data_IF_936561758047
#
_entry.id   IF_936561758047
#
_cell.length_a   1.000
_cell.length_b   1.000
_cell.length_c   1.000
_cell.angle_alpha   90.00
_cell.angle_beta   90.00
_cell.angle_gamma   90.00
#
_symmetry.space_group_name_H-M   'P 1'
#
loop_
_entity.id
_entity.type
_entity.pdbx_description
1 polymer ?
#
# COMPACT_ATOMS: atom_id res chain seq x y z
N UNK A 1 -1.44 -1.64 4.25
CA UNK A 1 -1.09 -0.23 4.25
C UNK A 1 -0.19 -0.39 3.81
N UNK A 2 0.32 0.98 2.65
CA UNK A 2 1.66 1.69 2.40
C UNK A 2 2.42 2.37 3.80
N UNK A 3 1.47 2.67 4.68
CA UNK A 3 1.68 3.59 5.97
C UNK A 3 2.65 2.73 6.48
N UNK A 4 2.12 1.44 6.94
CA UNK A 4 3.59 0.46 7.58
C UNK A 4 4.99 0.31 6.97
N UNK A 5 4.84 0.71 5.62
CA UNK A 5 6.20 0.75 5.47
C UNK A 5 7.30 2.09 5.24
N UNK A 6 8.64 1.84 6.00
CA UNK A 6 9.41 3.17 6.75
C UNK A 6 8.61 3.98 7.56
N UNK A 7 8.07 4.33 8.77
CA UNK A 7 6.65 5.02 8.83
C UNK A 7 7.85 6.12 9.66
N UNK A 8 7.08 7.56 9.06
CA UNK A 8 7.57 8.33 9.66
C UNK A 8 6.56 9.21 10.96
N UNK A 9 5.87 8.56 11.24
CA UNK A 9 4.94 9.27 12.04
C UNK A 9 4.36 7.81 13.46
N UNK A 10 3.73 8.60 14.11
CA UNK A 10 3.48 7.11 15.24
C UNK A 10 2.41 6.13 14.20
N UNK A 11 1.54 6.91 13.58
CA UNK A 11 0.57 6.49 13.59
C UNK A 11 0.75 5.54 12.16
N UNK A 12 1.88 5.39 11.01
CA UNK A 12 2.40 4.61 10.62
C UNK A 12 3.41 3.60 11.58
N UNK A 13 4.03 3.89 12.48
CA UNK A 13 4.53 2.75 13.60
C UNK A 13 3.44 1.70 14.49
N UNK A 14 2.61 2.65 14.22
CA UNK A 14 1.30 1.51 15.00
C UNK A 14 0.77 0.60 13.90
N UNK A 15 0.98 0.99 12.62
CA UNK A 15 0.33 0.23 11.15
C UNK A 15 1.54 -1.13 11.42
N UNK A 16 2.77 -1.01 11.19
CA UNK A 16 4.26 -1.39 11.04
C UNK A 16 3.83 -2.72 12.22
N UNK A 17 3.52 -2.45 13.74
CA UNK A 17 3.81 -3.32 14.52
C UNK A 17 2.06 -3.77 14.39
N UNK A 18 1.70 -3.56 14.07
CA UNK A 18 -0.09 -4.38 13.87
C UNK A 18 0.69 -5.66 12.53
N UNK A 19 1.23 -4.98 11.83
CA UNK A 19 1.66 -6.24 10.35
C UNK A 19 2.37 -6.86 10.30
N UNK A 20 3.33 -6.67 11.95
CA UNK A 20 4.50 -7.59 12.40
C UNK A 20 3.62 -8.54 13.27
N UNK A 21 2.42 -8.04 14.30
CA UNK A 21 2.05 -9.31 14.87
C UNK A 21 1.21 -10.17 14.07
N UNK A 22 0.82 -9.53 12.94
CA UNK A 22 -0.50 -10.74 12.17
C UNK A 22 0.97 -11.79 11.12
N UNK A 23 1.69 -11.13 10.82
CA UNK A 23 3.08 -12.12 10.24
C UNK A 23 3.90 -13.17 11.00
N UNK A 24 3.82 -12.39 12.21
CA UNK A 24 4.44 -13.41 13.06
C UNK A 24 3.52 -14.28 13.83
N UNK A 25 2.43 -13.78 14.25
CA UNK A 25 0.84 -14.61 14.45
C UNK A 25 1.39 -16.11 14.29
N UNK A 26 1.38 -16.45 12.88
CA UNK A 26 1.52 -18.47 12.88
C UNK A 26 2.62 -18.99 13.89
N UNK A 27 3.66 -18.39 13.66
CA UNK A 27 4.41 -18.62 15.04
C UNK A 27 4.12 -19.11 16.46
N UNK A 28 3.37 -18.37 16.77
CA UNK A 28 2.90 -18.63 18.41
C UNK A 28 1.73 -19.36 18.14
N UNK A 29 0.79 -19.66 17.76
CA UNK A 29 -0.01 -20.74 17.03
C UNK A 29 0.14 -22.12 16.90
N UNK A 30 -0.68 -23.03 17.37
CA UNK A 30 -0.44 -24.44 17.27
C UNK A 30 -1.22 -24.80 16.22
N UNK A 31 -0.06 -25.31 15.28
CA UNK A 31 -0.96 -25.32 13.52
C UNK A 31 -1.78 -26.67 14.00
N UNK A 32 -1.68 -27.73 15.33
CA UNK A 32 -2.81 -28.66 15.42
C UNK A 32 -3.83 -28.58 15.72
N UNK A 33 -4.01 -27.33 16.65
CA UNK A 33 -4.89 -26.91 17.57
C UNK A 33 -5.97 -26.10 16.46
N UNK A 34 -5.12 -25.19 15.81
CA UNK A 34 -5.46 -24.10 15.36
C UNK A 34 -5.52 -23.73 13.66
N UNK A 35 -6.56 -23.88 13.00
CA UNK A 35 -6.34 -23.80 11.47
C UNK A 35 -6.20 -22.29 11.13
N UNK A 36 -6.55 -21.28 11.54
CA UNK A 36 -6.31 -20.04 11.41
C UNK A 36 -5.09 -19.46 10.76
N UNK A 37 -5.07 -18.87 9.38
CA UNK A 37 -4.08 -18.02 8.80
C UNK A 37 -3.81 -16.80 9.04
N UNK A 38 -3.28 -16.05 9.18
CA UNK A 38 -2.90 -15.02 9.20
C UNK A 38 -1.50 -14.48 8.07
N UNK A 39 -2.44 -13.36 7.50
CA UNK A 39 -1.28 -12.78 6.17
C UNK A 39 -1.79 -11.48 6.63
N UNK A 40 -1.08 -11.00 5.50
CA UNK A 40 -1.22 -9.00 5.51
C UNK A 40 -1.79 -8.80 3.98
N UNK A 41 -2.42 -8.16 3.88
CA UNK A 41 -2.64 -7.06 2.72
C UNK A 41 -2.01 -5.92 2.56
N UNK A 42 -1.17 -5.03 1.57
CA UNK A 42 -0.31 -3.96 1.75
C UNK A 42 -0.94 -3.47 0.28
N UNK A 43 -1.74 -2.12 0.30
CA UNK A 43 -1.97 -1.22 -0.83
C UNK A 43 -1.97 0.34 -0.49
N UNK A 44 -2.06 0.76 -1.59
CA UNK A 44 -1.92 2.44 -1.18
C UNK A 44 -3.40 2.77 -0.97
N UNK A 45 -3.24 4.50 -1.13
CA UNK A 45 -4.63 4.77 -0.76
C UNK A 45 -6.02 4.26 -1.43
N UNK A 46 -7.32 3.84 -0.93
CA UNK A 46 -8.51 4.01 -1.71
C UNK A 46 -9.14 5.23 -2.37
N UNK A 47 -9.64 5.19 -3.09
CA UNK A 47 -9.93 6.22 -4.30
C UNK A 47 -10.81 6.61 -3.84
N UNK A 48 -11.23 8.12 -3.39
CA UNK A 48 -12.67 8.75 -2.78
C UNK A 48 -12.93 8.36 -1.48
N UNK A 49 -11.79 7.76 -0.51
CA UNK A 49 -12.69 7.37 0.80
C UNK A 49 -12.30 8.81 1.80
N UNK A 50 -13.02 8.54 2.59
CA UNK A 50 -13.57 9.56 3.25
C UNK A 50 -12.33 10.11 4.00
N UNK A 51 -12.16 11.58 3.99
CA UNK A 51 -10.75 12.04 4.26
C UNK A 51 -9.65 12.59 3.64
N UNK A 52 -9.87 11.94 1.95
CA UNK A 52 -8.97 11.76 1.08
C UNK A 52 -8.47 12.84 0.66
N UNK A 53 -7.12 13.01 0.17
CA UNK A 53 -7.05 14.33 -0.84
C UNK A 53 -8.07 14.54 -1.74
N UNK A 54 -8.66 13.41 -2.59
CA UNK A 54 -9.58 13.90 -3.60
C UNK A 54 -11.22 14.82 -3.57
N UNK A 55 -11.54 13.88 -2.41
CA UNK A 55 -12.72 14.33 -1.76
C UNK A 55 -12.45 15.62 -1.30
N UNK A 56 -11.33 15.88 -0.48
CA UNK A 56 -10.83 17.50 0.10
C UNK A 56 -10.82 18.46 -1.01
N UNK A 57 -10.03 18.06 -2.03
CA UNK A 57 -9.71 19.10 -3.21
C UNK A 57 -11.67 19.56 -3.85
N UNK A 58 -12.50 18.60 -4.11
CA UNK A 58 -13.37 18.71 -4.77
C UNK A 58 -14.60 19.59 -3.73
N UNK A 59 -13.96 19.38 -2.09
CA UNK A 59 -14.81 20.03 -1.44
C UNK A 59 -14.48 21.98 -1.54
N UNK A 60 -13.43 22.05 -1.45
CA UNK A 60 -12.61 23.18 -1.38
C UNK A 60 -12.52 23.95 -2.58
N UNK A 61 -13.05 23.28 -3.88
CA UNK A 61 -13.28 23.96 -4.76
C UNK A 61 -14.82 24.08 -4.88
N UNK A 62 -15.76 23.15 -4.62
CA UNK A 62 -17.30 23.74 -4.50
C UNK A 62 -17.38 24.90 -3.41
N UNK A 63 -16.63 24.97 -2.50
CA UNK A 63 -16.79 26.41 -1.45
C UNK A 63 -15.80 27.45 -2.30
N UNK A 64 -15.30 27.56 -2.89
CA UNK A 64 -14.67 28.43 -3.68
C UNK A 64 -12.64 28.78 -3.15
N UNK A 65 -12.66 27.79 -2.65
CA UNK A 65 -11.45 27.79 -1.75
C UNK A 65 -10.48 27.55 -2.64
N UNK A 66 -9.14 27.78 -1.84
CA UNK A 66 -8.00 28.02 -2.64
C UNK A 66 -7.68 25.94 -2.29
N UNK A 67 -7.73 25.36 -3.71
CA UNK A 67 -7.07 24.06 -3.66
C UNK A 67 -5.14 24.19 -3.34
N UNK A 68 -5.28 23.16 -1.45
CA UNK A 68 -3.35 23.33 -1.19
C UNK A 68 -2.99 22.05 -1.32
N UNK A 69 -1.63 22.21 -2.13
CA UNK A 69 -1.07 21.25 -1.83
C UNK A 69 0.03 20.78 -1.35
N UNK A 70 0.69 20.25 -0.74
CA UNK A 70 1.78 19.68 0.11
C UNK A 70 3.32 20.02 -0.64
N UNK A 71 3.20 19.18 -1.74
CA UNK A 71 4.38 19.53 -3.18
C UNK A 71 4.08 18.84 -4.25
N UNK A 72 3.88 19.68 -5.16
CA UNK A 72 3.59 19.17 -6.61
C UNK A 72 4.15 18.10 -7.09
N UNK A 73 5.54 17.52 -6.54
CA UNK A 73 6.31 16.58 -6.85
C UNK A 73 5.48 15.29 -6.16
N UNK A 74 4.44 15.30 -5.60
CA UNK A 74 4.10 14.02 -4.53
C UNK A 74 3.66 13.00 -5.09
N UNK A 75 3.16 11.64 -5.09
CA UNK A 75 3.35 11.02 -5.79
C UNK A 75 2.68 9.71 -4.68
N UNK A 76 1.60 9.06 -4.71
CA UNK A 76 0.58 8.08 -4.05
C UNK A 76 0.27 6.93 -5.10
N UNK A 77 0.13 5.96 -4.48
CA UNK A 77 -0.35 4.84 -5.35
C UNK A 77 -2.20 4.76 -4.82
N UNK A 78 -3.09 4.36 -5.61
CA UNK A 78 -4.38 4.43 -5.40
C UNK A 78 -4.96 2.88 -6.08
N UNK A 79 -5.55 2.65 -5.31
CA UNK A 79 -6.65 1.94 -5.37
C UNK A 79 -7.95 1.53 -5.45
N UNK A 80 -9.19 1.42 -6.37
CA UNK A 80 -10.78 1.67 -6.16
C UNK A 80 -11.05 0.41 -5.11
N UNK A 81 -12.36 1.11 -4.38
CA UNK A 81 -13.00 -0.28 -3.37
C UNK A 81 -12.85 -1.51 -3.73
N UNK A 82 -13.68 -1.82 -5.25
CA UNK A 82 -13.64 -3.10 -5.77
C UNK A 82 -12.35 -3.40 -6.15
N UNK A 83 -11.37 -3.29 -6.62
CA UNK A 83 -10.08 -3.37 -6.73
C UNK A 83 -9.48 -3.74 -5.46
N UNK A 84 -9.55 -3.30 -4.42
CA UNK A 84 -9.19 -3.37 -3.24
C UNK A 84 -9.89 -4.42 -2.70
N UNK A 85 -10.96 -4.74 -2.78
CA UNK A 85 -12.37 -6.52 -2.10
C UNK A 85 -11.57 -7.31 -2.99
N UNK A 86 -11.65 -7.30 -4.37
CA UNK A 86 -10.86 -8.42 -4.64
C UNK A 86 -9.53 -8.44 -5.12
N UNK A 87 -8.86 -8.08 -4.37
CA UNK A 87 -7.60 -8.33 -3.72
C UNK A 87 -7.48 -9.12 -2.61
N UNK A 88 -8.29 -8.35 -1.45
CA UNK A 88 -8.16 -9.19 -0.43
C UNK A 88 -8.88 -10.59 -0.56
N UNK A 89 -10.14 -10.76 -1.26
CA UNK A 89 -10.72 -12.38 -1.68
C UNK A 89 -9.32 -12.96 -2.29
N UNK A 90 -8.88 -12.64 -2.94
CA UNK A 90 -7.60 -13.30 -3.84
C UNK A 90 -6.60 -13.49 -2.76
N UNK A 91 -6.34 -12.53 -2.03
CA UNK A 91 -5.25 -13.03 -0.91
C UNK A 91 -5.73 -13.85 0.19
N UNK A 92 -6.75 -13.99 0.18
CA UNK A 92 -7.54 -15.17 1.29
C UNK A 92 -7.82 -16.60 0.94
N UNK A 93 -7.56 -16.66 -0.43
CA UNK A 93 -8.12 -17.59 -1.55
C UNK A 93 -6.47 -18.81 -1.57
N UNK A 94 -5.46 -17.33 -1.90
CA UNK A 94 -3.92 -17.78 -2.16
C UNK A 94 -3.09 -18.22 -0.46
N UNK A 95 -3.57 -17.61 0.79
CA UNK A 95 -2.51 -17.28 1.76
C UNK A 95 -2.55 -18.38 2.16
N UNK A 96 -1.11 -18.88 2.77
CA UNK A 96 -1.02 -20.17 3.29
C UNK A 96 -0.50 -19.50 4.52
N UNK A 97 0.12 -18.25 5.34
CA UNK A 97 0.63 -17.57 6.52
C UNK A 97 1.40 -17.19 6.66
N UNK A 98 1.50 -16.20 7.02
CA UNK A 98 2.91 -15.12 7.46
C UNK A 98 3.24 -14.20 6.18
N UNK A 99 2.16 -14.15 4.73
CA UNK A 99 2.50 -13.74 3.82
C UNK A 99 2.29 -11.87 3.57
N UNK A 100 2.86 -11.07 3.23
CA UNK A 100 2.77 -9.60 2.88
C UNK A 100 1.95 -10.05 1.37
N UNK A 101 0.43 -9.55 1.13
CA UNK A 101 0.66 -9.72 -0.17
C UNK A 101 0.40 -8.43 -0.64
N UNK A 102 0.90 -8.07 -1.88
CA UNK A 102 1.14 -6.51 -2.42
C UNK A 102 0.65 -6.28 -4.11
N UNK A 103 -0.53 -5.29 -4.29
CA UNK A 103 -0.66 -5.98 -5.48
C UNK A 103 -0.23 -4.51 -6.67
N UNK A 104 0.11 -5.53 -7.51
CA UNK A 104 1.22 -4.18 -8.59
C UNK A 104 0.07 -2.67 -8.90
N UNK A 105 0.47 -1.88 -8.06
CA UNK A 105 -0.10 -0.96 -8.73
C UNK A 105 0.52 0.49 -9.15
N UNK A 106 -0.32 1.24 -9.97
CA UNK A 106 -0.19 2.74 -10.59
C UNK A 106 0.60 3.75 -9.58
N UNK A 107 1.30 4.76 -9.83
CA UNK A 107 1.65 5.95 -8.98
C UNK A 107 1.24 6.65 -9.48
N UNK A 108 0.61 8.12 -9.11
CA UNK A 108 0.24 9.48 -9.99
C UNK A 108 0.65 10.41 -8.96
N UNK A 109 1.24 11.35 -9.49
CA UNK A 109 1.53 12.90 -9.13
C UNK A 109 0.38 13.52 -8.86
N UNK A 110 -0.06 14.01 -7.13
CA UNK A 110 -1.02 14.66 -6.79
C UNK A 110 -1.41 16.23 -7.31
N UNK A 111 0.00 16.55 -8.57
CA UNK A 111 -0.52 18.03 -9.19
C UNK A 111 -1.20 17.53 -10.16
N UNK A 112 -1.46 16.33 -10.94
CA UNK A 112 -1.95 16.30 -11.84
C UNK A 112 -3.51 15.68 -11.44
N UNK A 113 -3.96 14.98 -10.32
CA UNK A 113 -5.18 15.50 -9.70
C UNK A 113 -6.18 16.89 -9.69
N UNK A 114 -5.03 17.79 -9.66
CA UNK A 114 -5.52 18.90 -8.78
C UNK A 114 -5.51 19.49 -10.44
N UNK A 115 -5.49 19.54 -11.63
CA UNK A 115 -5.23 20.29 -12.59
C UNK A 115 -6.99 19.44 -13.27
N UNK A 116 -7.08 18.21 -13.54
CA UNK A 116 -8.28 16.95 -13.72
C UNK A 116 -9.08 17.77 -12.90
N UNK A 117 -9.36 18.01 -11.48
CA UNK A 117 -10.50 18.56 -10.96
C UNK A 117 -10.70 20.03 -11.02
N UNK A 118 -10.03 20.79 -11.35
CA UNK A 118 -10.00 22.01 -12.14
C UNK A 118 -10.01 21.96 -13.20
N UNK A 119 -10.05 21.67 -14.22
CA UNK A 119 -10.80 21.29 -15.49
C UNK A 119 -12.33 20.81 -15.65
N UNK A 120 -12.13 19.87 -14.71
CA UNK A 120 -13.85 19.44 -14.40
C UNK A 120 -14.82 20.38 -13.59
N UNK A 121 -14.79 21.09 -13.13
CA UNK A 121 -15.09 21.56 -11.77
C UNK A 121 -14.97 22.90 -11.94
N UNK A 122 -14.10 23.93 -11.56
CA UNK A 122 -13.74 25.36 -11.22
C UNK A 122 -12.23 25.41 -11.04
N UNK A 123 -11.88 26.66 -11.70
CA UNK A 123 -10.33 27.07 -10.96
C UNK A 123 -10.78 27.73 -9.67
N UNK A 124 -10.21 27.52 -8.51
CA UNK A 124 -10.44 28.32 -7.70
C UNK A 124 -9.09 28.95 -6.96
N UNK A 125 -7.79 28.71 -7.95
CA UNK A 125 -6.53 28.98 -7.59
C UNK A 125 -5.82 27.54 -6.79
N UNK A 126 -4.73 27.77 -6.75
CA UNK A 126 -4.04 26.95 -5.56
C UNK A 126 -2.74 27.51 -4.91
N UNK A 127 -2.52 26.62 -4.14
CA UNK A 127 -1.25 27.04 -2.78
C UNK A 127 -0.64 25.79 -2.71
N UNK A 128 0.85 26.43 -2.87
CA UNK A 128 1.67 25.03 -2.17
C UNK A 128 2.19 25.11 -0.09
N UNK A 129 1.75 24.40 0.39
CA UNK A 129 1.69 24.76 1.95
C UNK A 129 2.96 24.06 2.27
N UNK A 130 3.84 23.50 1.37
CA UNK A 130 4.92 22.45 1.75
C UNK A 130 4.77 21.48 2.94
N UNK A 131 5.83 20.28 2.55
CA UNK A 131 5.40 18.94 3.31
C UNK A 131 5.08 19.11 4.80
N UNK A 132 4.77 18.13 5.57
CA UNK A 132 4.24 18.04 6.40
C UNK A 132 5.28 17.41 7.84
N UNK A 133 5.65 17.75 8.72
CA UNK A 133 6.29 16.49 9.81
C UNK A 133 5.60 15.38 9.99
N UNK A 134 6.47 14.31 9.05
CA UNK A 134 6.05 12.85 9.25
C UNK A 134 5.16 12.06 7.60
N UNK A 135 5.06 13.23 6.68
CA UNK A 135 4.59 13.04 5.54
C UNK A 135 5.80 12.94 4.30
N UNK A 136 5.64 11.57 3.33
CA UNK A 136 6.40 11.71 2.57
C UNK A 136 6.04 12.44 1.31
N UNK A 137 7.34 12.56 1.01
CA UNK A 137 7.23 13.30 -0.64
C UNK A 137 6.45 11.95 -1.49
N UNK A 138 7.42 10.65 -1.52
CA UNK A 138 6.65 9.42 -2.46
C UNK A 138 6.60 8.33 -1.24
N UNK A 139 5.27 7.64 -1.45
CA UNK A 139 5.23 6.41 -0.82
C UNK A 139 6.15 5.36 -1.55
N UNK A 140 6.25 3.85 -0.56
CA UNK A 140 6.51 3.08 -1.04
C UNK A 140 5.67 1.96 0.04
N UNK A 141 5.52 0.84 -1.05
CA UNK A 141 4.94 -0.39 -1.03
C UNK A 141 5.69 -1.39 -0.23
N UNK A 142 7.23 -1.23 -0.88
CA UNK A 142 8.05 -2.49 -0.85
C UNK A 142 9.79 -1.47 -0.37
N UNK A 143 10.04 -1.62 0.91
CA UNK A 143 11.40 -0.87 1.21
C UNK A 143 12.77 -2.00 0.91
N UNK A 144 13.52 -1.11 1.00
CA UNK A 144 15.09 -2.15 0.53
C UNK A 144 15.11 -3.15 1.52
N UNK A 145 14.78 -3.37 2.87
CA UNK A 145 14.60 -4.27 3.53
C UNK A 145 14.03 -5.74 2.91
N UNK A 146 12.37 -5.22 2.71
CA UNK A 146 11.39 -6.13 1.87
C UNK A 146 12.01 -6.68 1.10
N UNK A 147 12.51 -6.11 -0.34
CA UNK A 147 13.29 -6.54 -1.53
C UNK A 147 13.81 -8.20 -1.38
N UNK A 148 14.74 -7.90 -0.28
CA UNK A 148 15.28 -9.14 -0.29
C UNK A 148 14.48 -11.16 0.17
N UNK A 149 13.51 -10.18 0.24
CA UNK A 149 12.23 -11.45 0.92
C UNK A 149 11.07 -11.18 -0.50
N UNK A 150 11.20 -10.46 -0.90
CA UNK A 150 9.97 -9.95 -2.02
C UNK A 150 10.38 -10.80 -3.91
N UNK A 151 9.08 -11.71 -4.05
CA UNK A 151 8.87 -12.16 -4.81
C UNK A 151 7.88 -11.62 -5.55
N UNK A 152 8.04 -11.98 -7.12
CA UNK A 152 6.85 -11.47 -8.21
C UNK A 152 5.73 -12.55 -8.26
N UNK A 153 4.78 -12.82 -8.34
CA UNK A 153 3.87 -14.00 -8.27
C UNK A 153 2.36 -13.53 -8.94
N UNK A 154 2.00 -13.45 -10.47
CA UNK A 154 1.62 -13.14 -10.68
C UNK A 154 0.97 -11.64 -11.27
N UNK A 155 -0.16 -11.21 -10.71
CA UNK A 155 0.34 -9.67 -10.51
C UNK A 155 -0.17 -8.74 -9.73
N UNK A 156 0.95 -9.36 -8.58
CA UNK A 156 1.24 -9.20 -7.62
C UNK A 156 2.52 -9.35 -7.42
N UNK A 157 3.08 -8.92 -5.68
CA UNK A 157 4.18 -9.06 -4.70
C UNK A 157 3.87 -9.96 -3.86
N UNK A 158 4.48 -10.69 -3.19
CA UNK A 158 4.79 -11.76 -2.02
C UNK A 158 5.91 -11.12 -1.66
N UNK A 159 5.74 -10.90 -0.26
CA UNK A 159 6.97 -10.82 1.16
C UNK A 159 6.93 -11.72 1.55
N UNK A 160 7.80 -12.72 1.80
CA UNK A 160 7.62 -13.98 2.20
C UNK A 160 8.20 -13.91 3.53
N UNK A 161 8.24 -14.64 4.54
CA UNK A 161 8.98 -14.93 5.90
C UNK A 161 10.46 -15.40 5.57
N UNK A 162 11.45 -14.90 5.83
CA UNK A 162 12.69 -15.68 5.50
C UNK A 162 12.96 -17.18 6.15
N UNK A 163 12.07 -17.89 6.74
CA UNK A 163 12.34 -19.03 7.36
C UNK A 163 11.12 -19.42 6.92
N UNK A 164 10.33 -19.22 5.89
CA UNK A 164 9.51 -20.17 4.56
C UNK A 164 10.49 -21.17 4.11
N UNK A 165 10.76 -22.20 3.78
CA UNK A 165 10.71 -24.03 3.27
C UNK A 165 10.64 -23.25 1.46
N UNK A 166 11.71 -22.91 0.69
CA UNK A 166 12.08 -22.42 -0.50
C UNK A 166 10.66 -24.09 -1.60
N UNK A 167 10.72 -25.25 -0.89
CA UNK A 167 9.96 -25.92 -1.50
C UNK A 167 8.99 -26.17 -1.45
N UNK A 168 8.57 -25.42 -0.36
CA UNK A 168 7.28 -25.24 0.30
C UNK A 168 6.17 -24.45 -0.70
N UNK A 169 7.21 -23.22 -0.77
CA UNK A 169 7.04 -22.04 -1.49
C UNK A 169 6.85 -22.26 -3.46
N UNK A 170 7.26 -22.93 -3.69
CA UNK A 170 7.35 -23.33 -4.96
C UNK A 170 6.45 -24.03 -5.17
N UNK A 171 5.83 -24.83 -3.90
CA UNK A 171 4.48 -26.31 -4.33
C UNK A 171 3.12 -25.12 -4.14
N UNK A 172 3.57 -24.13 -3.38
CA UNK A 172 2.15 -23.14 -3.36
C UNK A 172 2.21 -21.93 -4.00
N UNK A 173 3.02 -21.58 -4.36
CA UNK A 173 3.02 -20.66 -5.61
C UNK A 173 3.94 -21.10 -7.05
N UNK A 174 3.05 -21.29 -7.77
CA UNK A 174 3.66 -21.88 -9.10
C UNK A 174 4.13 -21.11 -9.72
N UNK A 175 4.99 -20.61 -10.46
CA UNK A 175 5.82 -19.41 -11.23
C UNK A 175 5.91 -18.23 -10.35
N UNK A 176 6.32 -18.34 -9.16
CA UNK A 176 7.17 -17.15 -8.35
C UNK A 176 8.34 -16.90 -8.56
N UNK A 177 8.89 -15.94 -8.54
CA UNK A 177 10.24 -15.57 -9.36
C UNK A 177 10.68 -14.35 -8.17
N UNK A 178 11.74 -14.74 -7.50
CA UNK A 178 12.28 -13.73 -6.88
C UNK A 178 12.88 -12.27 -7.80
N UNK A 179 12.60 -10.71 -6.76
CA UNK A 179 12.45 -10.01 -7.12
C UNK A 179 14.29 -9.78 -7.22
N UNK A 180 14.98 -9.35 -8.51
CA UNK A 180 15.98 -8.84 -8.92
C UNK A 180 16.55 -6.98 -7.80
N UNK A 181 17.82 -7.12 -6.51
CA UNK A 181 17.51 -6.27 -6.32
C UNK A 181 17.89 -4.72 -7.22
N UNK A 182 18.19 -4.92 -8.37
CA UNK A 182 19.04 -4.56 -9.09
C UNK A 182 17.55 -4.11 -9.85
N UNK A 183 16.68 -4.42 -10.25
CA UNK A 183 15.20 -3.91 -10.87
C UNK A 183 15.08 -3.05 -10.04
N UNK A 184 15.49 -1.43 -9.81
CA UNK A 184 14.95 -0.23 -8.87
C UNK A 184 14.01 0.59 -10.35
#
# INVERSE_FOLDING_TARGET
TDKAVSPLNTYGATKLLMEKLFVTALWYSNPEKHRTKFFVVRYGNVFGSSGSVIPKFIELIKNGEKVTITDPNMTRFNITMDEALDFIFKATQEGQGSEIFIPKLKSYVLSDVKKVLIELLNDTGGEVIGIRPGEKLHETLINQDDILNTYEYNDMYLILDPQYDIQDMESNYKNIKKIDSKER
#
